data_IF_803835894431
#
_entry.id   IF_803835894431
#
_cell.length_a   1.000
_cell.length_b   1.000
_cell.length_c   1.000
_cell.angle_alpha   90.00
_cell.angle_beta   90.00
_cell.angle_gamma   90.00
#
_symmetry.space_group_name_H-M   'P 1'
#
loop_
_entity.id
_entity.type
_entity.pdbx_description
1 polymer ?
#
# COMPACT_ATOMS: atom_id res chain seq x y z
N UNK A 1 15.39 -17.08 1.06
CA UNK A 1 14.56 -16.90 2.55
C UNK A 1 13.46 -15.78 1.84
N UNK A 2 12.27 -15.84 2.15
CA UNK A 2 11.09 -14.60 1.94
C UNK A 2 11.21 -14.26 3.55
N UNK A 3 11.84 -13.25 3.56
CA UNK A 3 11.85 -12.41 4.65
C UNK A 3 10.62 -12.16 5.65
N UNK A 4 9.63 -12.64 6.75
CA UNK A 4 8.51 -12.17 6.87
C UNK A 4 7.55 -10.93 6.64
N UNK A 5 8.83 -9.73 6.82
CA UNK A 5 8.60 -8.40 6.66
C UNK A 5 8.28 -8.20 5.53
N UNK A 6 8.95 -8.70 4.66
CA UNK A 6 8.95 -8.56 2.67
C UNK A 6 7.28 -9.44 2.39
N UNK A 7 6.77 -10.29 3.36
CA UNK A 7 5.39 -10.64 3.15
C UNK A 7 4.39 -9.90 3.75
N UNK A 8 4.52 -9.55 5.23
CA UNK A 8 3.36 -8.17 5.17
C UNK A 8 3.65 -7.01 4.25
N UNK A 9 4.63 -6.67 4.45
CA UNK A 9 4.70 -5.36 2.99
C UNK A 9 3.85 -5.57 2.12
N UNK A 10 4.42 -6.65 1.22
CA UNK A 10 3.21 -7.03 -0.09
C UNK A 10 2.28 -7.44 0.38
N UNK A 11 1.52 -8.00 1.56
CA UNK A 11 0.61 -7.94 1.86
C UNK A 11 -0.36 -6.29 1.29
N UNK A 12 0.40 -6.01 2.66
CA UNK A 12 -0.12 -4.41 2.73
C UNK A 12 -0.34 -3.59 1.38
N UNK A 13 0.66 -4.34 0.34
CA UNK A 13 0.20 -2.85 -0.71
C UNK A 13 -0.57 -3.49 -1.52
N UNK A 14 -0.60 -5.16 -1.70
CA UNK A 14 -1.60 -6.01 -2.10
C UNK A 14 -3.14 -5.23 -1.71
N UNK A 15 -3.48 -4.90 -0.61
CA UNK A 15 -4.41 -4.32 0.00
C UNK A 15 -4.80 -3.06 -0.10
N UNK A 16 -4.04 -2.32 0.07
CA UNK A 16 -4.20 -0.94 -0.88
C UNK A 16 -4.84 -0.93 -2.16
N UNK A 17 -4.04 -1.38 -3.34
CA UNK A 17 -4.19 -2.12 -4.72
C UNK A 17 -5.83 -1.94 -4.84
N UNK A 18 -6.05 -3.59 -4.06
CA UNK A 18 -7.63 -3.80 -3.94
C UNK A 18 -8.24 -3.31 -3.51
N UNK A 19 -8.17 -2.32 -2.48
CA UNK A 19 -9.10 -0.96 -1.94
C UNK A 19 -9.38 -0.09 -2.90
N UNK A 20 -8.54 0.45 -3.30
CA UNK A 20 -8.25 1.39 -4.51
C UNK A 20 -8.82 1.43 -6.02
N UNK A 21 -8.71 -0.13 -6.27
CA UNK A 21 -8.97 -0.67 -7.69
C UNK A 21 -10.72 -0.91 -7.57
N UNK A 22 -10.83 -1.57 -6.32
CA UNK A 22 -12.97 -1.29 -6.18
C UNK A 22 -13.28 0.18 -6.20
N UNK A 23 -12.75 1.12 -5.80
CA UNK A 23 -13.19 2.54 -5.57
C UNK A 23 -12.83 2.58 -7.12
N UNK A 24 -11.83 2.65 -7.72
CA UNK A 24 -11.80 3.30 -9.29
C UNK A 24 -12.69 2.56 -10.08
N UNK A 25 -13.36 1.28 -9.61
CA UNK A 25 -14.31 0.76 -10.70
C UNK A 25 -15.31 1.23 -10.16
N UNK A 26 -15.78 1.36 -8.96
CA UNK A 26 -17.33 1.73 -8.53
C UNK A 26 -17.40 3.42 -9.61
N UNK A 27 -16.39 4.11 -9.48
CA UNK A 27 -15.98 5.73 -9.99
C UNK A 27 -15.77 5.36 -11.43
N UNK A 28 -15.81 4.29 -12.23
CA UNK A 28 -15.04 4.67 -13.07
C UNK A 28 -14.00 5.81 -13.60
N UNK A 29 -13.16 5.63 -12.42
CA UNK A 29 -11.94 6.84 -12.85
C UNK A 29 -10.77 6.37 -11.84
N UNK A 30 -9.75 6.35 -13.33
CA UNK A 30 -8.16 5.93 -12.89
C UNK A 30 -8.01 7.35 -11.95
N UNK A 31 -7.97 8.73 -11.65
CA UNK A 31 -7.78 9.51 -11.12
C UNK A 31 -7.98 9.13 -9.61
N UNK A 32 -9.24 8.70 -8.95
CA UNK A 32 -9.75 8.00 -8.28
C UNK A 32 -8.98 6.99 -7.68
N UNK A 33 -8.26 5.98 -8.52
CA UNK A 33 -7.17 5.03 -8.38
C UNK A 33 -6.28 5.42 -7.33
N UNK A 34 -5.67 6.32 -8.33
CA UNK A 34 -4.31 6.80 -7.99
C UNK A 34 -4.09 7.33 -6.76
N UNK A 35 -5.64 8.61 -6.28
CA UNK A 35 -5.68 9.23 -5.38
C UNK A 35 -5.90 8.42 -3.77
N UNK A 36 -6.37 7.75 -4.08
CA UNK A 36 -6.57 6.74 -3.10
C UNK A 36 -5.19 5.24 -2.75
N UNK A 37 -4.46 5.32 -4.13
CA UNK A 37 -3.44 4.49 -3.80
C UNK A 37 -2.29 5.49 -2.60
N UNK A 38 -2.47 6.18 -3.16
CA UNK A 38 -1.39 7.62 -2.89
C UNK A 38 -1.73 7.80 -1.41
N UNK A 39 -2.75 8.02 -1.09
CA UNK A 39 -3.19 8.35 0.44
C UNK A 39 -2.92 7.40 1.22
N UNK A 40 -3.35 5.92 0.58
CA UNK A 40 -3.46 4.22 1.62
C UNK A 40 -1.57 4.30 1.77
N UNK A 41 -1.08 4.31 0.82
CA UNK A 41 0.20 3.89 0.72
C UNK A 41 1.07 5.18 1.56
N UNK A 42 0.92 6.53 1.92
CA UNK A 42 1.81 7.32 2.46
C UNK A 42 0.96 7.17 4.17
N UNK A 43 -0.21 7.19 4.33
CA UNK A 43 -0.76 6.37 5.49
C UNK A 43 -0.19 5.25 6.03
N UNK A 44 0.02 4.34 5.06
CA UNK A 44 0.44 2.83 5.50
C UNK A 44 2.07 2.88 5.86
N UNK A 45 2.49 3.77 5.28
CA UNK A 45 4.16 4.35 5.62
C UNK A 45 3.80 5.20 6.66
N UNK A 46 3.48 6.23 7.37
CA UNK A 46 3.73 7.24 8.16
C UNK A 46 3.15 6.41 9.88
N UNK A 47 2.22 5.53 9.65
CA UNK A 47 1.69 4.88 10.41
C UNK A 47 2.59 3.46 11.05
N UNK A 48 3.93 3.25 9.83
CA UNK A 48 4.68 2.27 9.92
C UNK A 48 3.98 0.52 9.83
N UNK A 49 2.87 0.59 9.38
CA UNK A 49 2.32 -0.75 8.39
C UNK A 49 3.38 -1.38 7.50
N UNK A 50 4.00 -0.20 6.50
CA UNK A 50 5.14 -0.78 5.64
C UNK A 50 6.33 -0.44 6.30
N UNK A 51 7.17 -1.67 6.59
CA UNK A 51 8.55 -1.25 7.62
C UNK A 51 9.66 -1.65 6.69
N UNK A 52 9.91 0.01 6.59
CA UNK A 52 11.48 0.37 5.48
C UNK A 52 12.76 -0.66 6.57
N UNK A 53 13.67 -1.41 6.23
CA UNK A 53 15.02 -1.37 6.61
C UNK A 53 15.58 -0.44 7.19
N UNK A 54 15.28 -0.39 8.43
CA UNK A 54 16.13 0.81 9.01
C UNK A 54 17.84 -0.07 8.85
N UNK A 55 18.60 0.86 7.88
CA UNK A 55 19.69 0.07 7.99
C UNK A 55 20.52 0.84 8.87
N UNK A 56 20.34 0.40 9.84
CA UNK A 56 21.18 0.82 10.69
C UNK A 56 22.95 0.36 10.62
N UNK A 57 23.62 1.64 10.20
CA UNK A 57 25.19 1.07 10.33
C UNK A 57 25.37 0.78 11.27
#
# INVERSE_FOLDING_TARGET
>A
MTNARNKLNAATIQGIVLIAGVFALLTRSWIVFLLLAIVLAGTSFLSGDIRIRSRRR
#
